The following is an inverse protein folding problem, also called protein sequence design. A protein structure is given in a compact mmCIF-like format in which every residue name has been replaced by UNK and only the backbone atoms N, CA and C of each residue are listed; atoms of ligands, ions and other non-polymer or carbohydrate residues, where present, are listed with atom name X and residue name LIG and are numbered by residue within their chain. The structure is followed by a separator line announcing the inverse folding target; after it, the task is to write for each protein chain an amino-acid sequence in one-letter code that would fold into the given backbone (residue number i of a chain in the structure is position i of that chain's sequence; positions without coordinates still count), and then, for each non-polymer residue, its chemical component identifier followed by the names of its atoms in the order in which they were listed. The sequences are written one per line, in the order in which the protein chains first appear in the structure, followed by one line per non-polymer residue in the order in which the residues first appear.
data_IF_429277429551
#
_entry.id   IF_429277429551
#
_cell.length_a   1.000
_cell.length_b   1.000
_cell.length_c   1.000
_cell.angle_alpha   90.00
_cell.angle_beta   90.00
_cell.angle_gamma   90.00
#
_symmetry.space_group_name_H-M   'P 1'
#
loop_
_entity.id
_entity.type
_entity.pdbx_description
1 polymer ?
#
# COMPACT_ATOMS: atom_id res chain seq x y z
N UNK A 1 -41.98 39.39 -22.84
CA UNK A 1 -40.85 38.53 -22.77
C UNK A 1 -39.63 38.49 -21.74
N UNK A 2 -40.66 39.00 -20.44
CA UNK A 2 -39.33 39.23 -19.34
C UNK A 2 -39.83 38.15 -18.38
N UNK A 3 -40.88 36.68 -18.64
CA UNK A 3 -40.99 35.88 -17.47
C UNK A 3 -40.17 34.53 -17.48
N UNK A 4 -39.01 34.61 -18.15
CA UNK A 4 -38.21 33.28 -18.40
C UNK A 4 -36.97 33.53 -17.58
N UNK A 5 -36.73 34.84 -17.30
CA UNK A 5 -35.09 35.22 -16.39
C UNK A 5 -35.57 34.68 -14.84
N UNK A 6 -36.82 34.89 -14.38
CA UNK A 6 -36.89 34.47 -12.87
C UNK A 6 -37.08 33.26 -12.38
N UNK A 7 -37.35 32.25 -13.76
CA UNK A 7 -37.43 30.77 -13.96
C UNK A 7 -36.07 30.33 -14.07
N UNK A 8 -35.45 30.64 -14.68
CA UNK A 8 -33.93 30.34 -14.83
C UNK A 8 -33.08 30.09 -13.51
N UNK A 9 -33.15 32.02 -12.80
CA UNK A 9 -32.82 32.17 -11.71
C UNK A 9 -32.98 31.11 -10.44
N UNK A 10 -34.74 30.65 -10.56
CA UNK A 10 -35.05 29.59 -9.67
C UNK A 10 -33.89 28.09 -9.34
N UNK A 11 -34.46 27.62 -10.37
CA UNK A 11 -33.44 26.31 -10.91
C UNK A 11 -31.73 26.37 -10.62
N UNK A 12 -31.20 27.78 -10.85
CA UNK A 12 -29.62 27.66 -10.78
C UNK A 12 -29.54 27.72 -9.21
N UNK A 13 -30.27 28.42 -8.06
CA UNK A 13 -30.49 28.31 -6.83
C UNK A 13 -30.38 27.04 -6.45
N UNK A 14 -31.81 26.36 -6.75
CA UNK A 14 -31.83 25.25 -6.31
C UNK A 14 -31.03 24.33 -6.78
N UNK A 15 -30.45 24.16 -7.74
CA UNK A 15 -29.38 23.24 -8.02
C UNK A 15 -28.31 23.20 -7.11
N UNK A 16 -27.89 24.95 -7.12
CA UNK A 16 -26.59 25.07 -5.93
C UNK A 16 -26.54 24.30 -5.11
N UNK A 17 -28.03 24.66 -4.76
CA UNK A 17 -28.48 24.42 -2.84
C UNK A 17 -28.28 23.04 -2.75
N UNK A 18 -28.82 22.29 -3.80
CA UNK A 18 -29.04 20.64 -3.59
C UNK A 18 -27.55 20.16 -3.88
N UNK A 19 -26.76 20.40 -4.58
CA UNK A 19 -25.00 20.73 -4.49
C UNK A 19 -24.58 20.78 -3.29
N UNK A 20 -24.86 21.17 -2.72
CA UNK A 20 -24.43 21.77 -1.67
C UNK A 20 -24.52 20.79 -0.42
N UNK A 21 -25.77 20.73 -0.42
CA UNK A 21 -26.60 19.34 0.51
C UNK A 21 -26.20 18.46 0.26
N UNK A 22 -25.42 17.68 -1.20
CA UNK A 22 -24.93 16.56 -1.27
C UNK A 22 -23.67 16.78 -1.13
N UNK A 23 -22.96 17.97 -1.10
CA UNK A 23 -21.54 17.69 -0.32
C UNK A 23 -20.91 17.88 1.07
N UNK A 24 -22.57 18.37 1.13
CA UNK A 24 -22.48 18.34 3.20
C UNK A 24 -22.93 16.53 3.57
N UNK A 25 -23.99 15.96 2.66
CA UNK A 25 -24.48 14.20 3.30
C UNK A 25 -22.82 13.86 3.31
N UNK A 26 -22.33 14.02 2.17
CA UNK A 26 -21.24 13.30 1.94
C UNK A 26 -20.05 13.27 2.67
N UNK A 27 -19.60 14.82 3.02
CA UNK A 27 -18.59 15.06 3.89
C UNK A 27 -19.37 14.60 5.52
N UNK A 28 -20.22 14.35 5.76
CA UNK A 28 -21.08 13.93 7.17
C UNK A 28 -20.30 12.19 6.95
N UNK A 29 -20.64 11.56 5.94
CA UNK A 29 -20.41 10.15 5.96
C UNK A 29 -19.01 9.50 6.12
N UNK A 30 -18.40 10.21 5.50
CA UNK A 30 -16.77 9.98 5.55
C UNK A 30 -16.46 10.29 7.20
N UNK A 31 -16.82 11.31 7.81
CA UNK A 31 -16.66 11.71 8.62
C UNK A 31 -16.73 10.61 10.02
N UNK A 32 -17.99 10.02 9.55
CA UNK A 32 -18.45 8.76 9.76
C UNK A 32 -17.81 7.65 10.12
N UNK A 33 -17.32 7.48 8.62
CA UNK A 33 -16.33 6.31 8.52
C UNK A 33 -14.99 6.04 8.78
N UNK A 34 -14.44 7.63 8.72
CA UNK A 34 -13.13 7.47 8.97
C UNK A 34 -12.51 8.52 10.25
N UNK A 35 -13.63 8.55 10.94
CA UNK A 35 -13.01 9.09 12.18
C UNK A 35 -11.76 8.05 12.79
N UNK A 36 -11.46 8.68 13.59
CA UNK A 36 -9.93 8.83 14.43
C UNK A 36 -10.27 6.86 14.96
N UNK A 37 -11.49 7.39 15.42
CA UNK A 37 -11.67 5.98 17.08
C UNK A 37 -11.91 4.60 15.90
N UNK A 38 -12.47 4.86 14.85
CA UNK A 38 -12.81 3.54 14.07
C UNK A 38 -11.41 3.13 13.37
N UNK A 39 -10.38 3.85 13.24
CA UNK A 39 -9.28 4.19 12.43
C UNK A 39 -8.62 3.35 13.44
N UNK A 40 -8.32 3.71 14.64
CA UNK A 40 -8.07 3.35 15.75
C UNK A 40 -8.35 1.70 16.34
N UNK A 41 -9.75 1.53 16.05
CA UNK A 41 -10.05 0.19 16.17
C UNK A 41 -9.91 -0.87 15.47
N UNK A 42 -9.68 -0.19 14.10
CA UNK A 42 -9.71 -1.30 13.11
C UNK A 42 -7.83 -1.74 13.15
N UNK A 43 -6.95 -0.73 13.44
CA UNK A 43 -5.65 -0.74 13.88
C UNK A 43 -5.51 -1.59 14.98
N UNK A 44 -6.15 -1.32 16.16
CA UNK A 44 -6.43 -2.58 17.16
C UNK A 44 -6.22 -3.76 17.06
N UNK A 45 -7.84 -3.94 16.35
CA UNK A 45 -8.00 -5.23 16.02
C UNK A 45 -7.48 -6.07 15.04
N UNK A 46 -6.68 -5.26 14.61
CA UNK A 46 -5.85 -5.80 13.13
C UNK A 46 -4.33 -6.36 13.02
N UNK A 47 -3.92 -5.75 13.89
CA UNK A 47 -2.66 -5.55 14.40
C UNK A 47 -2.36 -5.63 15.59
N UNK A 48 -2.57 -4.84 16.77
CA UNK A 48 -2.62 -5.24 18.21
C UNK A 48 -2.86 -6.43 18.75
N UNK A 49 -3.57 -6.81 18.33
CA UNK A 49 -3.96 -8.28 18.53
C UNK A 49 -3.24 -9.44 18.45
N UNK A 50 -2.02 -9.24 17.16
CA UNK A 50 -0.74 -10.38 17.07
C UNK A 50 0.74 -9.99 17.48
N UNK A 51 -0.01 -9.17 18.69
CA UNK A 51 1.68 -8.71 18.73
C UNK A 51 2.38 -7.30 18.41
N UNK A 52 1.90 -7.06 17.46
CA UNK A 52 2.14 -5.55 16.86
C UNK A 52 2.25 -4.60 17.80
N UNK A 53 3.21 -3.45 17.75
CA UNK A 53 2.66 -2.34 18.05
C UNK A 53 2.53 -1.76 16.79
N UNK A 54 1.63 -0.48 16.71
CA UNK A 54 1.65 0.13 15.60
C UNK A 54 1.38 1.74 16.25
N UNK A 55 2.38 2.35 15.50
CA UNK A 55 2.36 3.88 16.12
C UNK A 55 2.21 4.55 14.94
N UNK A 56 1.44 5.90 14.65
CA UNK A 56 1.41 6.64 13.31
C UNK A 56 0.96 8.03 13.93
N UNK A 57 1.34 9.44 12.99
CA UNK A 57 0.82 10.77 13.56
C UNK A 57 -0.41 10.68 13.43
N UNK A 58 -0.69 11.41 14.94
CA UNK A 58 -2.19 11.44 14.47
C UNK A 58 -2.96 12.40 13.73
N UNK A 59 -2.28 13.30 12.80
CA UNK A 59 -3.02 13.77 12.07
C UNK A 59 -2.93 13.46 10.83
N UNK A 60 -4.05 12.54 10.57
CA UNK A 60 -4.93 11.99 9.77
C UNK A 60 -6.12 12.90 8.36
N UNK A 61 -5.15 13.11 7.53
CA UNK A 61 -5.38 13.86 5.95
C UNK A 61 -6.81 12.94 5.35
N UNK A 62 -7.39 13.63 4.53
CA UNK A 62 -8.73 13.20 4.21
C UNK A 62 -8.80 13.37 2.65
N UNK A 63 -8.65 12.87 1.90
CA UNK A 63 -8.92 13.61 0.65
C UNK A 63 -10.26 13.25 -0.47
N UNK A 64 -11.22 13.94 -0.69
CA UNK A 64 -12.47 13.78 -1.65
C UNK A 64 -12.69 13.04 -3.01
N UNK A 65 -11.66 13.79 -3.73
CA UNK A 65 -11.74 13.85 -5.40
C UNK A 65 -10.31 13.17 -5.06
N UNK A 66 -9.94 12.90 -6.49
CA UNK A 66 -11.05 12.43 -7.40
C UNK A 66 -11.64 10.93 -6.74
N UNK A 67 -11.35 10.45 -5.59
CA UNK A 67 -11.65 9.15 -4.84
C UNK A 67 -11.73 9.69 -3.37
N UNK A 68 -12.20 9.25 -2.44
CA UNK A 68 -12.22 9.28 -1.10
C UNK A 68 -11.02 8.26 -0.63
N UNK A 69 -10.10 9.24 -0.47
CA UNK A 69 -8.57 8.88 0.15
C UNK A 69 -8.43 8.99 1.65
N UNK A 70 -7.25 8.20 2.26
CA UNK A 70 -7.09 8.53 3.53
C UNK A 70 -5.51 8.33 3.61
N UNK A 71 -4.81 9.27 4.68
CA UNK A 71 -3.33 9.32 4.48
C UNK A 71 -2.84 9.35 5.95
N UNK A 72 -2.56 8.39 5.93
CA UNK A 72 -1.45 8.07 7.25
C UNK A 72 0.25 8.46 6.68
N UNK A 73 0.55 9.06 8.12
CA UNK A 73 1.79 9.59 7.94
C UNK A 73 2.42 9.00 9.47
N UNK A 74 4.08 8.73 8.93
CA UNK A 74 4.62 8.31 10.17
C UNK A 74 4.38 6.65 10.83
N UNK A 75 3.59 6.42 9.92
CA UNK A 75 3.18 4.76 10.40
C UNK A 75 4.53 3.47 10.77
N UNK A 76 4.59 3.17 11.51
CA UNK A 76 5.57 2.29 12.29
C UNK A 76 4.96 0.91 12.97
N UNK A 77 5.28 -0.56 12.67
CA UNK A 77 5.21 -1.25 12.85
C UNK A 77 6.37 -2.18 13.23
N UNK A 78 6.32 -2.37 14.64
CA UNK A 78 7.19 -2.63 15.19
C UNK A 78 6.48 -4.48 16.54
N UNK A 79 7.49 -5.30 16.71
CA UNK A 79 7.11 -6.73 17.54
C UNK A 79 7.58 -5.71 19.25
N UNK A 80 6.64 -6.14 20.24
CA UNK A 80 6.74 -5.65 21.35
C UNK A 80 8.88 -6.56 21.98
N UNK A 81 9.14 -7.46 21.13
CA UNK A 81 10.18 -8.71 21.22
C UNK A 81 11.38 -7.25 21.03
N UNK A 82 12.62 -7.18 21.80
CA UNK A 82 13.78 -6.49 21.17
C UNK A 82 14.78 -7.37 20.17
N UNK A 83 15.26 -7.05 19.11
CA UNK A 83 15.66 -7.17 17.97
C UNK A 83 14.61 -7.80 17.26
N UNK A 84 13.48 -7.59 16.73
CA UNK A 84 12.71 -7.78 16.00
C UNK A 84 12.04 -6.74 14.74
N UNK A 85 12.02 -7.49 13.50
CA UNK A 85 11.77 -6.77 12.46
C UNK A 85 10.99 -5.26 12.57
N UNK A 86 11.55 -4.10 12.06
CA UNK A 86 10.88 -2.77 12.22
C UNK A 86 10.33 -2.53 10.73
N UNK A 87 8.87 -2.18 10.68
CA UNK A 87 8.31 -1.52 9.15
C UNK A 87 8.25 -0.13 9.50
N UNK A 88 8.71 0.83 9.22
CA UNK A 88 8.20 2.55 8.99
C UNK A 88 7.93 3.11 7.92
N UNK A 89 7.19 3.88 7.75
CA UNK A 89 6.36 4.16 6.06
C UNK A 89 5.77 5.35 6.26
N UNK A 90 6.67 6.48 5.68
CA UNK A 90 6.69 7.47 5.84
C UNK A 90 5.35 7.82 5.35
N UNK A 91 4.67 7.58 4.39
CA UNK A 91 3.51 8.24 4.11
C UNK A 91 2.40 6.67 3.21
N UNK A 92 1.16 6.72 3.88
CA UNK A 92 0.86 5.68 3.42
C UNK A 92 -0.86 6.35 3.15
N UNK A 93 -1.19 5.86 1.54
CA UNK A 93 -2.56 6.71 0.97
C UNK A 93 -3.25 5.54 0.24
N UNK A 94 -4.24 5.20 1.11
CA UNK A 94 -5.13 4.32 1.24
C UNK A 94 -6.63 5.09 0.22
N UNK A 95 -6.29 4.75 -1.00
CA UNK A 95 -7.95 5.51 -2.23
C UNK A 95 -9.06 4.36 -2.03
N UNK A 96 -10.07 4.47 -1.44
CA UNK A 96 -11.24 3.40 -1.72
C UNK A 96 -12.26 3.96 -3.24
N UNK A 97 -12.90 2.42 -3.34
CA UNK A 97 -13.78 3.08 -4.55
C UNK A 97 -15.38 3.78 -3.94
N UNK A 98 -15.70 4.55 -4.43
CA UNK A 98 -16.98 5.03 -4.17
C UNK A 98 -18.18 4.39 -3.73
N UNK A 99 -18.41 3.19 -4.00
CA UNK A 99 -18.96 1.96 -3.58
C UNK A 99 -18.95 1.97 -2.18
N UNK A 100 -17.24 1.30 -1.81
CA UNK A 100 -17.21 1.49 -0.09
C UNK A 100 -17.84 2.13 1.20
N UNK A 101 -18.65 3.50 0.33
CA UNK A 101 -19.48 3.90 1.13
C UNK A 101 -20.51 3.51 1.51
N UNK A 102 -21.19 2.57 0.61
CA UNK A 102 -22.28 1.75 1.47
C UNK A 102 -22.08 0.70 1.20
N UNK A 103 -20.87 -0.12 1.25
CA UNK A 103 -20.87 -1.84 1.18
C UNK A 103 -20.34 -2.12 2.97
N UNK A 104 -20.67 -3.24 3.26
CA UNK A 104 -19.84 -3.37 3.99
C UNK A 104 -18.32 -4.24 3.69
N UNK A 105 -18.14 -4.25 2.73
CA UNK A 105 -17.01 -4.95 2.47
C UNK A 105 -16.24 -3.59 1.91
N UNK A 106 -15.51 -2.65 2.57
CA UNK A 106 -14.68 -1.91 1.50
C UNK A 106 -13.81 -2.32 0.70
N UNK A 107 -13.60 -1.72 -0.13
CA UNK A 107 -13.09 -1.98 -1.70
C UNK A 107 -11.67 -0.94 -1.71
N UNK A 108 -10.56 -1.13 -1.17
CA UNK A 108 -9.17 -0.77 -1.10
C UNK A 108 -8.44 -0.50 -2.65
N UNK A 109 -9.08 0.44 -3.66
CA UNK A 109 -8.51 0.67 -4.78
C UNK A 109 -7.41 0.86 -5.28
N UNK A 110 -6.66 1.53 -4.63
CA UNK A 110 -5.31 1.69 -4.61
C UNK A 110 -4.37 1.99 -3.02
N UNK A 111 -3.66 1.43 -3.29
CA UNK A 111 -2.66 1.50 -1.39
C UNK A 111 -1.58 1.78 -2.16
N UNK A 112 -0.77 3.14 -1.67
CA UNK A 112 0.68 3.36 -1.95
C UNK A 112 1.52 3.65 -0.70
N UNK A 113 2.44 2.96 -0.92
CA UNK A 113 3.21 3.21 0.34
C UNK A 113 4.56 4.12 -0.13
N UNK A 114 4.89 5.08 0.12
CA UNK A 114 5.59 6.28 0.42
C UNK A 114 6.92 5.90 1.24
N UNK A 115 8.48 5.87 0.77
CA UNK A 115 9.61 5.43 1.12
C UNK A 115 9.42 4.53 2.49
N UNK A 116 8.81 3.00 2.31
CA UNK A 116 8.66 2.07 3.55
C UNK A 116 10.05 1.82 3.53
N UNK A 117 10.68 1.72 5.31
CA UNK A 117 11.79 1.29 5.38
C UNK A 117 11.61 -0.12 6.20
N UNK A 118 12.25 -1.53 5.88
CA UNK A 118 11.88 -2.68 6.60
C UNK A 118 13.27 -2.80 7.27
N UNK A 119 13.78 -2.52 8.39
CA UNK A 119 14.71 -3.41 9.18
C UNK A 119 14.55 -4.59 9.67
N UNK A 120 15.61 -5.59 8.94
CA UNK A 120 15.47 -6.87 9.50
C UNK A 120 16.64 -7.55 10.38
N UNK A 121 16.50 -7.67 11.38
CA UNK A 121 17.22 -8.51 12.04
C UNK A 121 17.68 -10.03 12.02
N UNK A 122 19.29 -10.27 12.62
CA UNK A 122 19.57 -11.77 12.72
C UNK A 122 18.66 -12.73 12.72
N UNK A 123 17.04 -12.74 13.55
CA UNK A 123 16.42 -13.79 13.49
C UNK A 123 15.49 -14.63 12.40
N UNK A 124 15.53 -13.15 10.93
CA UNK A 124 15.03 -13.73 9.68
C UNK A 124 13.38 -13.55 9.80
N UNK A 125 12.91 -13.57 10.98
CA UNK A 125 11.29 -13.73 11.11
C UNK A 125 10.76 -12.75 11.00
N UNK A 126 9.45 -12.41 10.12
CA UNK A 126 9.31 -10.94 9.69
C UNK A 126 8.06 -11.14 10.67
N UNK A 127 7.85 -9.88 11.05
CA UNK A 127 6.63 -9.81 12.27
C UNK A 127 5.58 -10.50 12.59
N UNK A 128 4.91 -11.00 13.53
CA UNK A 128 4.22 -12.00 13.78
C UNK A 128 2.97 -11.39 13.10
N UNK A 129 3.02 -10.15 13.42
CA UNK A 129 1.47 -9.73 12.34
C UNK A 129 1.84 -9.71 10.80
N UNK A 130 3.03 -9.43 9.83
CA UNK A 130 2.67 -9.34 8.83
C UNK A 130 2.69 -11.14 8.77
N UNK A 131 2.87 -12.33 9.08
CA UNK A 131 2.73 -13.77 8.75
C UNK A 131 1.18 -14.10 9.17
N UNK A 132 1.00 -13.51 8.96
CA UNK A 132 -0.85 -13.53 9.21
C UNK A 132 -1.44 -14.75 8.33
N UNK A 133 -2.03 -16.07 9.14
CA UNK A 133 -2.83 -16.69 8.33
C UNK A 133 -4.33 -16.09 8.18
N UNK A 134 -4.69 -15.92 7.18
CA UNK A 134 -5.60 -15.63 6.62
C UNK A 134 -7.20 -16.56 6.94
N UNK A 135 -7.54 -16.10 8.40
CA UNK A 135 -8.38 -16.98 8.15
C UNK A 135 -9.59 -16.07 8.83
N UNK A 136 -9.57 -14.65 8.45
CA UNK A 136 -10.65 -13.99 8.54
C UNK A 136 -11.24 -13.87 7.74
N UNK A 137 -12.66 -14.10 7.04
CA UNK A 137 -13.70 -13.68 6.29
C UNK A 137 -13.78 -12.54 5.72
N UNK A 138 -13.65 -11.22 6.57
CA UNK A 138 -13.58 -9.79 6.04
C UNK A 138 -12.87 -9.61 5.27
N UNK A 139 -12.54 -9.79 4.02
CA UNK A 139 -11.15 -9.56 2.70
C UNK A 139 -11.54 -8.16 2.10
N UNK A 140 -10.40 -7.50 2.83
CA UNK A 140 -10.75 -6.22 2.24
C UNK A 140 -10.14 -6.48 1.05
N UNK A 141 -10.68 -6.25 -0.02
CA UNK A 141 -10.68 -6.58 -1.54
C UNK A 141 -9.77 -5.26 -2.41
N UNK A 142 -8.46 -5.58 -2.69
CA UNK A 142 -7.10 -4.71 -3.05
C UNK A 142 -6.95 -4.74 -4.00
N UNK A 143 -7.24 -3.65 -5.00
CA UNK A 143 -7.23 -3.67 -6.35
C UNK A 143 -5.37 -3.58 -6.61
N UNK A 144 -4.79 -2.79 -6.12
CA UNK A 144 -3.65 -2.25 -6.54
C UNK A 144 -2.87 -1.67 -5.27
N UNK A 145 -1.13 -1.98 -5.68
CA UNK A 145 -0.55 -2.07 -4.39
C UNK A 145 0.88 -1.44 -5.05
N UNK A 146 0.83 -0.26 -4.60
CA UNK A 146 2.44 0.57 -5.28
C UNK A 146 3.09 1.22 -3.97
N UNK A 147 4.71 0.19 -4.16
CA UNK A 147 5.39 0.95 -3.25
C UNK A 147 6.64 1.90 -3.81
N UNK A 148 6.67 3.12 -3.46
CA UNK A 148 7.61 3.80 -3.89
C UNK A 148 8.51 4.39 -3.03
N UNK A 149 10.11 4.00 -3.69
CA UNK A 149 11.64 4.37 -3.11
C UNK A 149 11.72 3.52 -1.62
N UNK A 150 11.26 2.40 -1.19
CA UNK A 150 11.21 1.44 -0.38
C UNK A 150 12.69 1.24 -0.25
N UNK A 151 12.88 0.88 1.35
CA UNK A 151 14.60 0.54 1.82
C UNK A 151 14.08 -1.05 1.98
N UNK A 152 14.92 -2.39 2.46
CA UNK A 152 15.07 -2.93 3.13
C UNK A 152 16.43 -3.16 3.61
N UNK A 153 17.10 -3.06 5.18
CA UNK A 153 18.06 -3.74 5.69
C UNK A 153 17.93 -4.24 6.57
N UNK A 154 19.26 -5.37 5.74
CA UNK A 154 19.60 -6.76 6.75
C UNK A 154 20.53 -6.74 7.88
N UNK A 155 20.25 -6.77 8.77
CA UNK A 155 21.80 -6.81 9.33
C UNK A 155 22.06 -7.86 10.25
N UNK A 156 23.11 -8.60 9.43
CA UNK A 156 23.64 -10.03 10.24
C UNK A 156 25.38 -9.05 11.04
N UNK A 157 25.93 -10.40 11.73
CA UNK A 157 26.95 -9.84 12.71
C UNK A 157 28.22 -9.61 11.62
N UNK A 158 27.84 -10.31 10.49
CA UNK A 158 29.22 -9.97 9.75
C UNK A 158 28.97 -9.00 8.82
N UNK A 159 27.85 -8.76 8.10
CA UNK A 159 27.63 -7.72 7.09
C UNK A 159 25.96 -6.99 6.86
N UNK A 160 26.14 -5.68 6.45
CA UNK A 160 24.98 -5.18 6.13
C UNK A 160 24.07 -5.79 5.14
N UNK A 161 23.10 -5.69 4.45
CA UNK A 161 22.81 -6.02 3.16
C UNK A 161 21.67 -4.93 3.06
N UNK A 162 22.04 -4.29 2.37
CA UNK A 162 20.98 -2.98 1.99
C UNK A 162 20.44 -2.60 0.54
N UNK A 163 18.99 -3.43 0.66
CA UNK A 163 18.16 -2.98 -0.33
C UNK A 163 17.71 -2.18 -0.48
N UNK A 164 17.73 -0.90 -1.92
CA UNK A 164 16.99 0.67 -1.27
C UNK A 164 16.64 0.39 -3.31
N UNK A 165 16.07 1.97 -3.25
CA UNK A 165 15.40 2.62 -4.01
C UNK A 165 14.04 1.21 -4.32
N UNK A 166 13.36 0.78 -3.82
CA UNK A 166 12.39 -0.45 -3.66
C UNK A 166 11.53 -0.04 -4.22
N UNK A 167 10.99 -0.14 -5.55
CA UNK A 167 9.87 0.08 -6.62
C UNK A 167 9.21 -1.17 -6.60
N UNK A 168 7.89 -1.21 -6.37
CA UNK A 168 7.30 -2.41 -6.71
C UNK A 168 5.61 -2.04 -6.84
N UNK A 169 4.66 -2.35 -7.83
CA UNK A 169 3.30 -2.17 -8.33
C UNK A 169 2.93 -3.88 -8.34
N UNK A 170 1.72 -3.40 -7.71
CA UNK A 170 1.06 -4.91 -8.07
C UNK A 170 -0.63 -4.42 -8.36
N UNK A 171 -0.74 -5.17 -9.82
CA UNK A 171 -2.00 -4.88 -10.14
C UNK A 171 -3.32 -5.52 -10.02
N UNK A 172 -4.61 -4.75 -10.24
CA UNK A 172 -5.52 -5.88 -10.10
C UNK A 172 -5.50 -7.22 -11.39
N UNK A 173 -5.86 -8.34 -10.88
CA UNK A 173 -6.23 -9.77 -11.58
C UNK A 173 -6.22 -9.38 -12.63
N UNK A 174 -5.66 -10.05 -13.67
CA UNK A 174 -6.60 -10.49 -15.18
C UNK A 174 -6.54 -11.70 -15.19
N UNK A 175 -6.51 -12.90 -16.22
CA UNK A 175 -6.67 -13.97 -16.93
C UNK A 175 -5.74 -14.97 -15.75
N UNK A 176 -4.05 -14.36 -16.35
CA UNK A 176 -2.94 -15.16 -15.84
C UNK A 176 -2.35 -14.75 -14.45
N UNK A 177 -3.45 -14.25 -13.44
CA UNK A 177 -3.39 -13.90 -12.26
C UNK A 177 -3.02 -11.97 -12.44
N UNK A 178 -2.47 -11.84 -11.08
CA UNK A 178 -2.01 -10.40 -10.41
C UNK A 178 -0.52 -10.12 -11.25
N UNK A 179 -0.43 -9.30 -12.26
CA UNK A 179 0.57 -8.69 -12.58
C UNK A 179 1.57 -8.12 -11.65
N UNK A 180 2.86 -8.12 -11.36
CA UNK A 180 3.69 -6.88 -10.85
C UNK A 180 4.60 -6.54 -11.43
N UNK A 181 4.95 -5.32 -11.11
CA UNK A 181 6.49 -5.24 -11.54
C UNK A 181 7.55 -4.74 -10.21
N UNK A 182 8.46 -5.21 -10.36
CA UNK A 182 9.72 -4.89 -8.85
C UNK A 182 10.73 -4.59 -9.75
N UNK A 183 11.53 -3.47 -8.76
CA UNK A 183 12.86 -2.68 -9.07
C UNK A 183 13.30 -2.21 -7.94
N UNK A 184 14.79 -2.51 -7.44
CA UNK A 184 15.61 -2.37 -6.73
C UNK A 184 17.11 -1.46 -7.05
N UNK A 185 17.86 -1.72 -5.87
CA UNK A 185 19.45 -1.55 -6.21
C UNK A 185 19.76 -2.07 -4.79
N UNK A 186 20.54 -2.90 -5.10
CA UNK A 186 21.39 -4.03 -4.14
C UNK A 186 22.86 -3.20 -4.09
N UNK A 187 22.90 -2.71 -2.25
CA UNK A 187 24.09 -2.62 -1.60
C UNK A 187 24.77 -3.53 -1.20
N UNK A 188 26.06 -2.84 -0.72
CA UNK A 188 27.00 -3.80 0.15
C UNK A 188 27.93 -5.10 -0.44
N UNK A 189 27.96 -5.05 -1.61
CA UNK A 189 28.73 -6.41 -2.45
C UNK A 189 29.63 -5.75 -3.54
N UNK A 190 30.40 -4.64 -2.71
CA UNK A 190 31.24 -3.59 -3.60
C UNK A 190 30.55 -2.56 -4.45
N UNK A 191 30.45 -3.12 -6.25
CA UNK A 191 29.77 -2.27 -7.00
C UNK A 191 28.08 -2.06 -6.85
N UNK A 192 27.39 -1.27 -6.57
CA UNK A 192 25.89 -1.40 -6.73
C UNK A 192 25.29 -2.34 -7.64
N UNK A 193 24.16 -3.08 -7.62
CA UNK A 193 23.96 -3.74 -8.52
C UNK A 193 22.08 -3.78 -8.68
N UNK A 194 21.64 -3.42 -10.07
CA UNK A 194 20.45 -2.60 -10.13
C UNK A 194 19.57 -3.82 -10.16
N UNK A 195 18.30 -4.21 -10.65
CA UNK A 195 17.60 -4.92 -10.63
C UNK A 195 16.10 -4.91 -10.96
N UNK A 196 15.99 -5.64 -12.06
CA UNK A 196 14.08 -5.06 -12.41
C UNK A 196 13.39 -6.79 -12.65
N UNK A 197 12.41 -6.92 -12.34
CA UNK A 197 11.84 -8.17 -12.35
C UNK A 197 10.17 -7.75 -12.72
N UNK A 198 9.15 -8.56 -13.29
CA UNK A 198 8.08 -8.97 -13.90
C UNK A 198 7.53 -10.17 -13.56
N UNK A 199 6.84 -10.10 -13.34
CA UNK A 199 5.76 -12.17 -13.23
C UNK A 199 4.21 -11.55 -12.93
N UNK A 200 3.68 -12.61 -12.59
CA UNK A 200 2.07 -12.85 -12.04
C UNK A 200 2.27 -13.20 -10.87
N UNK A 201 1.59 -13.25 -10.52
CA UNK A 201 1.47 -13.83 -8.64
C UNK A 201 -0.16 -14.33 -8.69
N UNK A 202 -0.37 -15.48 -8.71
CA UNK A 202 -1.46 -16.56 -8.87
C UNK A 202 -1.47 -16.98 -7.56
N UNK A 203 -2.86 -17.05 -7.26
CA UNK A 203 -3.19 -18.10 -5.75
C UNK A 203 -4.00 -18.83 -6.22
N UNK A 204 -3.74 -20.06 -5.58
CA UNK A 204 -4.19 -21.50 -5.69
C UNK A 204 -4.62 -21.75 -4.37
N UNK A 205 -5.22 -23.50 -4.03
CA UNK A 205 -5.51 -23.55 -2.57
C UNK A 205 -4.41 -24.02 -1.68
N UNK A 206 -3.08 -24.04 -2.80
CA UNK A 206 -1.73 -24.40 -2.16
C UNK A 206 -1.52 -23.00 -1.53
N UNK A 207 -1.57 -21.85 -1.85
CA UNK A 207 -1.51 -20.21 -1.52
C UNK A 207 -1.20 -19.67 -2.70
N UNK A 208 0.02 -18.96 -2.74
CA UNK A 208 0.31 -17.72 -3.19
C UNK A 208 1.80 -18.66 -4.39
N UNK A 209 1.53 -18.30 -5.89
CA UNK A 209 2.89 -18.53 -5.99
C UNK A 209 3.37 -17.28 -7.12
N UNK A 210 4.32 -17.76 -7.98
CA UNK A 210 5.23 -16.68 -8.95
C UNK A 210 5.37 -18.02 -10.33
N UNK A 211 4.12 -18.60 -10.90
CA UNK A 211 4.76 -19.23 -11.96
C UNK A 211 5.84 -19.01 -13.16
N UNK A 212 5.85 -17.78 -12.99
CA UNK A 212 7.09 -16.87 -14.32
C UNK A 212 7.42 -15.54 -14.01
N UNK A 213 8.89 -15.66 -13.28
CA UNK A 213 9.11 -14.70 -13.40
C UNK A 213 10.13 -14.51 -14.04
N UNK A 214 10.48 -13.16 -14.75
CA UNK A 214 11.69 -12.54 -15.56
C UNK A 214 12.55 -11.53 -14.64
N UNK A 215 13.73 -11.96 -14.62
CA UNK A 215 14.49 -10.77 -13.85
C UNK A 215 15.57 -10.43 -14.54
N UNK A 216 15.58 -9.22 -14.82
CA UNK A 216 16.91 -8.36 -15.15
C UNK A 216 18.28 -7.82 -14.51
N UNK A 217 18.79 -8.10 -14.40
CA UNK A 217 19.92 -7.65 -13.59
C UNK A 217 21.05 -6.73 -14.12
N UNK A 218 21.48 -5.44 -13.81
CA UNK A 218 22.32 -4.82 -14.29
C UNK A 218 23.44 -4.06 -13.15
N UNK A 219 24.91 -4.70 -13.77
CA UNK A 219 25.77 -4.19 -12.61
C UNK A 219 26.85 -3.65 -13.44
N UNK A 220 27.57 -2.84 -13.07
CA UNK A 220 29.25 -1.86 -13.50
C UNK A 220 30.44 -2.15 -13.12
N UNK A 221 30.99 -3.48 -13.68
CA UNK A 221 32.25 -4.09 -13.03
C UNK A 221 32.96 -3.44 -14.36
N UNK A 222 34.04 -2.85 -13.34
CA UNK A 222 35.48 -2.12 -14.10
C UNK A 222 34.96 -1.52 -15.51
N UNK A 223 34.15 -0.28 -15.46
CA UNK A 223 33.37 0.01 -16.49
C UNK A 223 33.17 -0.68 -17.92
N UNK A 224 32.50 -2.43 -17.60
CA UNK A 224 31.69 -2.43 -18.12
C UNK A 224 30.67 -3.13 -17.72
N UNK A 225 29.47 -3.12 -18.48
CA UNK A 225 27.82 -3.18 -18.54
C UNK A 225 27.91 -4.50 -18.58
N UNK A 226 27.46 -4.92 -17.11
CA UNK A 226 27.06 -6.53 -17.17
C UNK A 226 25.74 -6.66 -17.27
N UNK A 227 24.73 -7.45 -18.23
CA UNK A 227 23.10 -7.55 -18.84
C UNK A 227 23.40 -8.96 -18.29
N UNK A 228 22.21 -8.95 -17.43
CA UNK A 228 21.79 -10.74 -17.41
C UNK A 228 20.18 -10.98 -17.10
N UNK A 229 19.78 -11.76 -17.96
CA UNK A 229 18.64 -12.37 -18.16
C UNK A 229 17.98 -13.38 -17.56
N UNK A 230 17.79 -13.73 -15.84
CA UNK A 230 16.90 -14.76 -15.88
C UNK A 230 15.57 -14.94 -15.82
N UNK A 231 15.08 -16.18 -16.20
CA UNK A 231 13.93 -16.62 -15.83
C UNK A 231 13.25 -17.93 -15.53
N UNK A 232 12.31 -18.26 -14.58
CA UNK A 232 12.26 -19.43 -13.15
C UNK A 232 10.62 -19.19 -12.56
N UNK A 233 10.17 -19.93 -11.96
CA UNK A 233 9.29 -20.07 -11.59
C UNK A 233 9.97 -19.99 -10.35
N UNK A 234 8.67 -19.45 -9.27
CA UNK A 234 9.30 -19.79 -7.80
C UNK A 234 7.81 -20.19 -6.93
#
# INVERSE_FOLDING_TARGET
MLHSGKFWLKTLVFSITALLCLAAVLSALMFRIFNTENIDAFIQKNFSAHGCQVKYNANISRKWLPRPTLILKDLSLSSSEPDTPTLNIAESKMGFGWSSLWSDAPILEKWILSNPSLMLGPKNHLPACLQQNHTSKESIQLNRIIINSGSILYHNKEQDIALNDLQFSLRRADSDGRPFDISGTLQNIGNPISWQGAGHLVQDDAGWSVPALKLNLQTVLLKNKLDAQIAGSL
#
